data_IF_093304331068
#
_entry.id   IF_093304331068
#
_cell.length_a   1.000
_cell.length_b   1.000
_cell.length_c   1.000
_cell.angle_alpha   90.00
_cell.angle_beta   90.00
_cell.angle_gamma   90.00
#
_symmetry.space_group_name_H-M   'P 1'
#
loop_
_entity.id
_entity.type
_entity.pdbx_description
1 polymer ?
#
# COMPACT_ATOMS: atom_id res chain seq x y z
N UNK A 1 -10.44 14.21 -2.17
CA UNK A 1 -11.12 12.84 -2.02
C UNK A 1 -12.50 12.69 -0.82
N UNK A 2 -13.70 12.73 -0.67
CA UNK A 2 -14.45 12.66 0.63
C UNK A 2 -14.66 11.00 1.04
N UNK A 3 -14.08 10.45 1.38
CA UNK A 3 -14.37 8.89 1.47
C UNK A 3 -15.50 8.74 2.71
N UNK A 4 -16.51 8.13 2.52
CA UNK A 4 -17.25 7.76 3.39
C UNK A 4 -16.91 6.58 4.64
N UNK A 5 -15.99 6.57 4.24
CA UNK A 5 -15.24 5.14 5.57
C UNK A 5 -13.59 5.81 5.67
N UNK A 6 -13.64 6.85 5.80
CA UNK A 6 -12.36 7.44 6.23
C UNK A 6 -11.83 6.91 7.40
N UNK A 7 -11.06 6.14 7.42
CA UNK A 7 -10.07 5.75 8.71
C UNK A 7 -9.24 6.82 10.02
N UNK A 8 -9.25 7.91 8.66
CA UNK A 8 -8.30 8.85 9.26
C UNK A 8 -9.15 10.32 9.54
N UNK A 9 -10.71 9.95 9.47
CA UNK A 9 -11.21 11.39 9.69
C UNK A 9 -10.95 12.18 10.58
N UNK A 10 -10.89 11.83 11.47
CA UNK A 10 -10.48 12.55 13.33
C UNK A 10 -8.94 13.17 12.88
N UNK A 11 -8.31 13.31 11.73
CA UNK A 11 -7.13 14.17 10.69
C UNK A 11 -7.60 15.01 10.20
N UNK A 12 -8.21 14.13 8.90
CA UNK A 12 -8.41 14.67 7.31
C UNK A 12 -9.62 15.58 7.32
N UNK A 13 -10.16 15.08 8.70
CA UNK A 13 -12.05 16.36 8.74
C UNK A 13 -11.86 17.07 9.69
N UNK A 14 -10.88 16.90 10.41
CA UNK A 14 -10.69 18.29 11.60
C UNK A 14 -9.85 19.68 10.78
N UNK A 15 -10.26 20.93 11.34
CA UNK A 15 -9.72 22.37 11.29
C UNK A 15 -8.35 21.90 11.98
N UNK A 16 -7.18 22.65 11.17
CA UNK A 16 -5.97 22.67 11.46
C UNK A 16 -5.38 22.86 12.55
N UNK A 17 -6.41 23.94 12.84
CA UNK A 17 -6.30 24.40 14.79
C UNK A 17 -6.72 23.22 15.78
N UNK A 18 -7.66 22.39 14.65
CA UNK A 18 -7.93 21.79 16.39
C UNK A 18 -7.29 20.38 16.65
N UNK A 19 -5.64 20.30 15.40
CA UNK A 19 -5.30 19.18 15.43
C UNK A 19 -3.95 19.27 16.16
N UNK A 20 -3.11 18.83 17.32
CA UNK A 20 -1.69 18.63 17.40
C UNK A 20 -0.54 18.26 16.29
N UNK A 21 -0.49 19.71 16.15
CA UNK A 21 0.53 19.84 14.85
C UNK A 21 2.37 19.63 15.32
N UNK A 22 2.97 19.00 14.89
CA UNK A 22 4.46 19.19 14.83
C UNK A 22 5.00 19.54 14.36
N UNK A 23 5.32 21.14 14.05
CA UNK A 23 6.76 21.52 12.86
C UNK A 23 7.73 20.67 12.40
N UNK A 24 8.01 19.70 11.88
CA UNK A 24 9.47 19.01 11.45
C UNK A 24 9.92 19.79 10.29
N UNK A 25 11.02 19.93 10.36
CA UNK A 25 12.11 20.19 9.42
C UNK A 25 12.42 18.87 8.30
N UNK A 26 12.79 19.09 7.25
CA UNK A 26 12.97 17.91 6.61
C UNK A 26 14.20 17.12 6.81
N UNK A 27 15.25 17.85 7.61
CA UNK A 27 16.74 17.24 8.11
C UNK A 27 16.39 16.48 9.62
N UNK A 28 15.18 17.12 10.48
CA UNK A 28 15.41 16.70 11.39
C UNK A 28 14.54 14.98 10.91
N UNK A 29 13.62 15.23 10.18
CA UNK A 29 13.19 13.79 9.88
C UNK A 29 13.92 12.98 9.81
N UNK A 30 14.80 13.01 8.76
CA UNK A 30 15.81 12.65 8.04
C UNK A 30 16.98 11.95 9.48
N UNK A 31 16.75 12.82 10.33
CA UNK A 31 17.88 12.85 11.10
C UNK A 31 17.15 11.36 12.73
N UNK A 32 15.84 11.71 12.52
CA UNK A 32 14.58 10.76 13.29
C UNK A 32 14.83 9.16 12.88
N UNK A 33 15.08 9.43 11.73
CA UNK A 33 14.94 7.97 10.32
C UNK A 33 16.27 7.42 10.99
N UNK A 34 17.04 7.56 10.47
CA UNK A 34 18.45 7.09 10.66
C UNK A 34 18.72 6.81 11.76
N UNK A 35 18.08 7.77 13.41
CA UNK A 35 18.31 7.26 14.48
C UNK A 35 17.48 5.82 15.07
N UNK A 36 16.28 6.22 14.15
CA UNK A 36 15.27 5.02 14.28
C UNK A 36 15.52 3.64 13.55
N UNK A 37 17.21 3.74 13.15
CA UNK A 37 17.25 2.52 11.88
C UNK A 37 16.14 2.11 10.61
N UNK A 38 15.41 3.02 10.64
CA UNK A 38 14.24 3.50 9.09
C UNK A 38 15.43 2.88 7.89
N UNK A 39 15.01 2.42 7.17
CA UNK A 39 15.40 2.28 5.20
C UNK A 39 14.79 3.14 4.66
N UNK A 40 13.13 3.50 4.80
CA UNK A 40 12.50 4.54 4.27
C UNK A 40 11.94 5.49 4.94
N UNK A 41 11.20 6.30 4.62
CA UNK A 41 10.20 7.37 4.91
C UNK A 41 9.08 7.16 3.73
N UNK A 42 8.27 6.82 5.03
CA UNK A 42 6.70 6.63 3.53
C UNK A 42 5.61 8.09 4.21
N UNK A 43 5.02 8.80 2.73
CA UNK A 43 3.90 9.82 3.38
C UNK A 43 2.93 8.81 3.30
N UNK A 44 2.11 9.31 4.22
CA UNK A 44 0.72 8.18 4.89
C UNK A 44 -0.44 9.10 5.20
N UNK A 45 -1.31 8.68 5.62
CA UNK A 45 -2.57 9.22 6.12
C UNK A 45 -3.35 10.24 4.99
N UNK A 46 -2.69 11.10 4.83
CA UNK A 46 -3.39 11.97 4.11
C UNK A 46 -2.36 12.11 2.49
N UNK A 47 -3.61 12.63 1.53
CA UNK A 47 -2.89 12.81 0.65
C UNK A 47 -1.74 13.72 0.04
N UNK A 48 -0.61 12.81 -0.41
CA UNK A 48 0.74 14.02 -0.64
C UNK A 48 0.97 14.95 -1.21
N UNK A 49 -0.39 14.85 -2.34
CA UNK A 49 -0.41 15.93 -3.18
C UNK A 49 -0.33 17.15 -2.56
N UNK A 50 -1.50 17.02 -1.35
CA UNK A 50 -2.32 18.52 -1.22
C UNK A 50 -0.48 19.71 -0.23
N UNK A 51 0.68 18.42 0.05
CA UNK A 51 1.47 19.31 0.13
C UNK A 51 2.67 19.06 -0.43
N UNK A 52 2.55 18.75 -2.04
CA UNK A 52 3.58 18.22 -2.58
C UNK A 52 4.76 19.35 -2.51
N UNK A 53 4.68 20.38 -1.90
CA UNK A 53 6.23 21.02 -2.30
C UNK A 53 6.98 20.59 -1.66
N UNK A 54 6.32 20.41 0.24
CA UNK A 54 6.92 20.00 1.33
C UNK A 54 7.32 18.49 1.11
N UNK A 55 6.30 17.69 0.41
CA UNK A 55 7.09 16.65 0.19
C UNK A 55 8.35 16.19 -0.57
N UNK A 56 8.13 16.97 -1.81
CA UNK A 56 9.75 16.69 -2.70
C UNK A 56 10.29 17.07 -1.77
N UNK A 57 10.65 18.81 -0.94
CA UNK A 57 12.03 18.87 -0.23
C UNK A 57 12.11 17.76 0.68
N UNK A 58 11.32 17.32 1.22
CA UNK A 58 11.86 16.33 2.58
C UNK A 58 12.56 14.87 1.36
N UNK A 59 11.59 14.54 0.48
CA UNK A 59 12.03 13.53 0.13
C UNK A 59 13.42 13.80 -0.90
N UNK A 60 13.77 14.70 -1.61
CA UNK A 60 15.06 15.12 -1.69
C UNK A 60 16.11 15.37 -0.67
N UNK A 61 15.88 15.79 0.43
CA UNK A 61 16.24 15.42 1.57
C UNK A 61 17.09 14.00 2.13
N UNK A 62 15.97 13.26 2.20
CA UNK A 62 15.95 11.75 2.29
C UNK A 62 16.69 11.16 1.54
N UNK A 63 16.41 10.96 -0.29
CA UNK A 63 17.72 10.55 -0.86
C UNK A 63 19.28 10.92 -1.07
N UNK A 64 19.20 12.49 -0.41
CA UNK A 64 20.49 12.49 -0.23
C UNK A 64 21.17 11.53 0.86
N UNK A 65 20.60 11.29 1.47
CA UNK A 65 21.13 10.73 2.93
C UNK A 65 20.82 8.93 2.66
N UNK A 66 20.83 8.92 1.53
CA UNK A 66 20.47 7.06 1.52
C UNK A 66 19.38 6.45 1.73
N UNK A 67 18.30 7.22 2.02
CA UNK A 67 16.94 6.84 3.13
C UNK A 67 16.38 6.65 1.60
N UNK A 68 15.11 5.63 1.43
CA UNK A 68 13.97 5.51 0.46
C UNK A 68 13.15 6.48 0.87
N UNK A 69 12.29 6.73 0.07
CA UNK A 69 11.15 7.32 0.00
C UNK A 69 9.85 6.68 -0.58
N UNK A 70 8.46 6.72 -0.23
CA UNK A 70 7.61 5.94 -0.73
C UNK A 70 6.59 7.16 -0.41
N UNK A 71 4.88 7.15 -1.06
CA UNK A 71 4.00 7.42 -0.41
C UNK A 71 2.84 6.68 -0.70
N UNK A 72 1.85 6.72 0.10
CA UNK A 72 0.37 6.35 -0.17
C UNK A 72 -0.32 7.80 -0.88
N UNK A 73 -1.27 6.76 -2.19
CA UNK A 73 -1.74 8.07 -2.74
C UNK A 73 -3.02 7.67 -3.23
N UNK A 74 -4.40 8.63 -3.02
CA UNK A 74 -5.38 7.69 -3.91
C UNK A 74 -5.64 8.13 -5.29
N UNK A 75 -4.54 8.25 -6.13
CA UNK A 75 -4.41 8.28 -7.64
C UNK A 75 -4.91 9.34 -8.39
N UNK A 76 -5.54 9.83 -7.58
CA UNK A 76 -7.00 10.94 -8.23
C UNK A 76 -5.98 12.69 -8.86
N UNK A 77 -4.76 12.19 -9.69
CA UNK A 77 -3.66 12.99 -9.88
C UNK A 77 -3.86 13.86 -11.21
N UNK A 78 -3.06 14.83 -11.61
CA UNK A 78 -2.77 15.24 -12.74
C UNK A 78 -1.77 15.24 -13.08
N UNK A 79 -1.42 14.84 -14.38
CA UNK A 79 0.00 14.10 -14.97
C UNK A 79 1.07 14.45 -14.40
N UNK A 80 0.62 15.91 -14.45
CA UNK A 80 1.90 16.75 -13.85
C UNK A 80 2.38 16.44 -12.28
N UNK A 81 1.48 16.48 -11.74
CA UNK A 81 1.80 15.97 -10.12
C UNK A 81 1.94 14.39 -9.88
N UNK A 82 1.47 13.51 -10.44
CA UNK A 82 1.84 11.69 -11.09
C UNK A 82 3.25 11.90 -11.15
N UNK A 83 4.05 12.95 -12.48
CA UNK A 83 5.31 12.82 -12.61
C UNK A 83 6.60 13.36 -11.79
N UNK A 84 6.07 14.32 -11.33
CA UNK A 84 6.99 14.65 -9.84
C UNK A 84 6.51 13.68 -8.37
N UNK A 85 5.49 13.35 -8.46
CA UNK A 85 5.53 11.68 -7.37
C UNK A 85 6.77 10.73 -7.77
N UNK A 86 6.20 10.25 -9.10
CA UNK A 86 7.23 8.62 -9.19
C UNK A 86 8.84 9.16 -9.64
N UNK A 87 9.40 10.57 -9.34
CA UNK A 87 10.59 10.68 -9.76
C UNK A 87 10.94 10.96 -8.38
N UNK A 88 9.96 11.35 -7.14
CA UNK A 88 10.21 11.77 -6.01
C UNK A 88 10.58 10.33 -5.37
N UNK A 89 9.98 9.54 -5.44
CA UNK A 89 9.18 8.10 -4.75
C UNK A 89 10.29 7.32 -5.49
N UNK A 90 10.36 6.22 -4.88
CA UNK A 90 11.50 4.84 -4.80
C UNK A 90 10.42 3.65 -4.70
N UNK A 91 8.74 4.19 -4.52
CA UNK A 91 8.11 3.32 -4.48
C UNK A 91 6.86 3.90 -4.18
N UNK A 92 5.31 3.53 -4.12
CA UNK A 92 4.16 4.45 -4.69
C UNK A 92 2.94 3.03 -4.05
N UNK A 93 2.30 3.35 -3.69
CA UNK A 93 0.75 2.77 -3.19
C UNK A 93 -0.11 3.24 -3.48
N UNK A 94 -0.94 3.31 -4.52
CA UNK A 94 -2.32 3.83 -4.85
C UNK A 94 -3.27 3.10 -4.69
N UNK A 95 -4.31 3.56 -3.95
CA UNK A 95 -5.45 3.29 -3.69
C UNK A 95 -6.80 3.12 -4.62
N UNK A 96 -6.61 1.58 -4.89
CA UNK A 96 -7.88 1.64 -5.84
C UNK A 96 -9.10 0.60 -5.33
N UNK A 97 -10.25 2.15 -5.31
CA UNK A 97 -11.10 1.60 -4.09
C UNK A 97 -12.61 0.59 -4.61
N UNK A 98 -12.44 0.78 -6.55
CA UNK A 98 -13.44 0.24 -7.46
C UNK A 98 -13.26 0.46 -8.82
N UNK A 99 -14.02 0.29 -9.52
CA UNK A 99 -13.79 0.46 -11.15
C UNK A 99 -14.70 0.77 -11.94
N UNK A 100 -16.18 1.31 -11.33
CA UNK A 100 -16.85 1.91 -11.84
C UNK A 100 -16.71 3.45 -11.28
N UNK A 101 -17.55 4.32 -12.75
CA UNK A 101 -17.56 6.01 -11.80
C UNK A 101 -18.40 5.84 -10.64
N UNK A 102 -19.49 5.01 -10.61
CA UNK A 102 -20.91 4.97 -9.82
C UNK A 102 -20.52 4.73 -8.63
N UNK A 103 -19.65 3.84 -8.42
CA UNK A 103 -18.83 3.61 -7.44
C UNK A 103 -18.07 4.14 -6.43
N UNK A 104 -17.52 4.79 -7.84
CA UNK A 104 -16.17 5.85 -6.88
C UNK A 104 -17.07 6.75 -6.61
N UNK A 105 -18.07 7.51 -7.22
CA UNK A 105 -18.87 8.53 -6.44
C UNK A 105 -19.42 8.22 -5.21
N UNK A 106 -20.19 7.57 -5.14
CA UNK A 106 -20.69 6.78 -4.27
C UNK A 106 -19.77 6.60 -2.85
N UNK A 107 -18.84 5.96 -3.04
CA UNK A 107 -17.72 5.87 -2.16
C UNK A 107 -16.58 6.58 -1.51
N UNK A 108 -16.94 7.94 -2.58
CA UNK A 108 -15.73 9.40 -2.55
C UNK A 108 -16.00 10.22 -2.70
N UNK A 109 -17.04 10.28 -3.97
CA UNK A 109 -17.51 11.68 -3.70
C UNK A 109 -16.46 11.87 -5.34
N UNK A 110 -15.82 11.06 -6.07
CA UNK A 110 -14.96 11.42 -7.25
C UNK A 110 -15.89 10.54 -8.49
N UNK A 111 -16.12 11.63 -9.15
CA UNK A 111 -17.01 11.10 -10.39
C UNK A 111 -16.75 10.00 -11.82
N UNK A 112 -15.31 10.18 -11.40
CA UNK A 112 -14.32 9.88 -12.65
C UNK A 112 -13.30 8.46 -12.20
N UNK A 113 -13.52 7.80 -12.75
CA UNK A 113 -11.97 6.83 -12.20
C UNK A 113 -10.83 7.17 -13.17
N UNK A 114 -10.90 7.65 -14.69
CA UNK A 114 -9.78 7.55 -15.42
C UNK A 114 -8.48 7.97 -15.07
N UNK A 115 -8.65 9.15 -13.93
CA UNK A 115 -7.54 9.77 -13.65
C UNK A 115 -6.68 8.56 -12.54
N UNK A 116 -7.30 7.84 -11.82
CA UNK A 116 -6.46 6.94 -11.28
C UNK A 116 -6.29 5.89 -11.87
N UNK A 117 -6.87 5.26 -13.06
CA UNK A 117 -6.32 3.76 -13.68
C UNK A 117 -4.95 4.44 -14.76
N UNK A 118 -5.22 5.67 -15.25
CA UNK A 118 -4.25 6.60 -15.61
C UNK A 118 -2.98 6.67 -15.12
N UNK A 119 -3.19 6.96 -13.31
CA UNK A 119 -1.92 7.29 -12.54
C UNK A 119 -1.48 5.71 -12.29
N UNK A 120 -2.37 4.59 -12.21
CA UNK A 120 -1.77 3.02 -11.65
C UNK A 120 -0.74 2.74 -13.07
N UNK A 121 -1.89 2.90 -14.05
CA UNK A 121 -0.84 2.30 -15.49
C UNK A 121 0.58 3.32 -15.85
N UNK A 122 0.73 4.47 -15.23
CA UNK A 122 2.02 5.09 -15.76
C UNK A 122 3.07 4.78 -14.50
N UNK A 123 2.15 4.50 -13.06
CA UNK A 123 3.30 4.30 -12.24
C UNK A 123 4.09 2.85 -12.28
N UNK A 124 3.22 2.49 -12.86
CA UNK A 124 3.42 0.93 -13.19
C UNK A 124 4.92 0.70 -13.86
N UNK A 125 5.22 1.46 -15.29
CA UNK A 125 5.96 1.51 -15.74
C UNK A 125 6.98 2.15 -15.27
N UNK A 126 7.03 3.11 -14.20
CA UNK A 126 8.57 4.31 -13.96
C UNK A 126 9.09 3.86 -12.53
N UNK A 127 8.04 3.40 -11.70
CA UNK A 127 8.28 2.71 -10.38
C UNK A 127 8.08 1.45 -9.44
N UNK A 128 8.42 1.00 -8.13
CA UNK A 128 7.94 0.37 -7.91
C UNK A 128 6.70 0.26 -7.47
N UNK A 129 5.59 -0.09 -8.18
CA UNK A 129 3.78 -0.14 -7.55
C UNK A 129 3.57 -0.77 -6.36
N UNK A 130 2.86 -0.64 -5.98
CA UNK A 130 1.63 -1.65 -5.09
C UNK A 130 0.47 -0.86 -5.20
N UNK A 131 -0.98 -1.93 -4.74
CA UNK A 131 -2.05 -1.35 -4.94
C UNK A 131 -2.46 -1.56 -3.99
N UNK A 132 -3.54 -1.05 -3.27
CA UNK A 132 -4.24 -1.65 -2.01
C UNK A 132 -5.75 -1.25 -2.45
N UNK A 133 -6.78 -2.08 -2.36
CA UNK A 133 -8.38 -2.22 -2.45
C UNK A 133 -8.81 -2.64 -1.35
N UNK A 134 -9.48 -1.31 -0.20
CA UNK A 134 -10.93 -2.00 0.62
C UNK A 134 -11.82 -2.36 0.62
N UNK A 135 -12.13 -3.24 1.07
CA UNK A 135 -13.37 -4.07 1.27
C UNK A 135 -14.44 -4.14 2.01
N UNK A 136 -15.05 -3.45 1.72
CA UNK A 136 -16.52 -3.44 2.57
C UNK A 136 -17.89 -4.34 2.35
N UNK A 137 -18.69 -4.36 3.37
CA UNK A 137 -20.36 -5.47 2.84
C UNK A 137 -20.80 -4.49 2.18
N UNK A 138 -21.91 -4.79 1.15
CA UNK A 138 -21.39 -6.13 0.89
C UNK A 138 -20.71 -6.91 -0.14
N UNK A 139 -20.02 -7.63 0.40
CA UNK A 139 -18.83 -8.34 -0.26
C UNK A 139 -19.28 -8.89 -2.04
N UNK A 140 -18.60 -7.84 -2.95
CA UNK A 140 -18.93 -8.90 -4.00
C UNK A 140 -17.85 -9.81 -4.34
N UNK A 141 -17.30 -10.80 -5.01
CA UNK A 141 -16.53 -11.71 -5.86
C UNK A 141 -16.50 -10.64 -7.35
N UNK A 142 -17.31 -10.32 -7.92
CA UNK A 142 -17.50 -9.77 -9.03
C UNK A 142 -16.70 -8.65 -8.84
N UNK A 143 -16.66 -7.72 -8.33
CA UNK A 143 -16.08 -6.35 -8.49
C UNK A 143 -14.39 -6.67 -7.79
N UNK A 144 -13.83 -7.69 -6.88
CA UNK A 144 -12.79 -7.74 -6.12
C UNK A 144 -12.44 -8.80 -7.49
N UNK A 145 -12.66 -9.62 -8.28
CA UNK A 145 -12.18 -9.98 -9.89
C UNK A 145 -11.89 -9.11 -11.07
N UNK A 146 -12.98 -8.28 -10.81
CA UNK A 146 -12.71 -6.54 -12.07
C UNK A 146 -11.20 -6.22 -11.92
N UNK A 147 -11.22 -6.15 -10.44
CA UNK A 147 -9.99 -5.54 -10.06
C UNK A 147 -9.00 -6.09 -10.04
N UNK A 148 -9.29 -7.14 -10.00
CA UNK A 148 -7.58 -8.70 -10.10
C UNK A 148 -7.51 -8.62 -11.51
N UNK A 149 -8.30 -8.84 -12.74
CA UNK A 149 -7.72 -8.57 -14.06
C UNK A 149 -7.71 -7.32 -14.79
N UNK A 150 -7.95 -6.51 -13.91
CA UNK A 150 -7.32 -4.79 -14.43
C UNK A 150 -5.77 -5.00 -13.95
N UNK A 151 -5.24 -4.73 -12.91
CA UNK A 151 -4.06 -5.04 -12.31
C UNK A 151 -3.23 -6.23 -13.21
N UNK A 152 -3.46 -7.31 -13.07
CA UNK A 152 -2.84 -8.63 -13.47
C UNK A 152 -2.46 -7.93 -15.40
N UNK A 153 -3.64 -7.26 -16.05
CA UNK A 153 -3.22 -6.83 -17.69
C UNK A 153 -2.36 -5.82 -17.43
N UNK A 154 -2.49 -5.44 -16.12
CA UNK A 154 -0.82 -4.08 -16.55
C UNK A 154 -0.08 -4.81 -16.07
N UNK A 155 0.01 -5.43 -14.96
CA UNK A 155 1.63 -6.38 -14.70
C UNK A 155 1.21 -7.21 -13.78
N UNK A 156 1.26 -8.74 -14.14
CA UNK A 156 0.76 -9.51 -13.09
C UNK A 156 1.64 -9.68 -11.82
N UNK A 157 3.10 -8.85 -11.29
CA UNK A 157 3.40 -9.12 -10.84
C UNK A 157 3.38 -8.11 -9.56
N UNK A 158 2.27 -6.37 -9.83
CA UNK A 158 2.15 -5.69 -8.91
C UNK A 158 1.46 -6.12 -7.79
N UNK A 159 2.16 -6.38 -6.71
CA UNK A 159 1.36 -6.63 -5.31
C UNK A 159 0.45 -5.92 -4.98
N UNK A 160 -0.79 -6.89 -4.47
CA UNK A 160 -1.92 -5.95 -4.49
C UNK A 160 -2.48 -6.59 -2.87
N UNK A 161 -2.67 -5.65 -1.82
CA UNK A 161 -3.32 -5.54 -0.82
C UNK A 161 -4.53 -5.28 -0.57
N UNK A 162 -5.22 -5.90 -0.35
CA UNK A 162 -6.59 -6.42 0.21
C UNK A 162 -6.61 -5.93 1.54
N UNK A 163 -7.39 -5.30 1.90
CA UNK A 163 -7.69 -4.40 3.30
C UNK A 163 -9.58 -4.75 3.68
N UNK A 164 -9.39 -5.30 4.60
CA UNK A 164 -10.97 -5.11 5.18
C UNK A 164 -11.06 -3.91 5.96
N UNK A 165 -12.11 -3.13 5.55
CA UNK A 165 -12.65 -1.81 6.41
C UNK A 165 -13.33 -1.98 7.37
N UNK A 166 -12.64 -1.65 8.49
CA UNK A 166 -13.64 -1.57 9.73
C UNK A 166 -14.65 -0.35 9.69
N UNK A 167 -15.55 -0.29 10.21
CA UNK A 167 -16.52 0.52 10.34
C UNK A 167 -16.29 1.49 10.91
N UNK A 168 -15.81 2.48 10.00
CA UNK A 168 -15.81 3.90 11.08
C UNK A 168 -16.25 5.26 10.14
N UNK A 169 -15.85 6.29 10.66
CA UNK A 169 -16.78 7.37 10.35
C UNK A 169 -18.24 7.73 10.15
N UNK A 170 -18.49 8.07 8.58
CA UNK A 170 -19.82 7.92 8.30
C UNK A 170 -20.62 6.61 7.98
N UNK A 171 -19.89 5.30 7.92
CA UNK A 171 -20.25 3.52 7.96
C UNK A 171 -19.55 3.02 8.99
N UNK A 172 -19.70 4.20 10.35
CA UNK A 172 -20.02 3.71 11.78
C UNK A 172 -20.70 1.94 11.84
N UNK A 173 -21.84 2.24 11.84
CA UNK A 173 -22.75 1.66 11.69
C UNK A 173 -23.01 0.15 10.80
N UNK A 174 -21.79 0.06 9.82
CA UNK A 174 -22.04 -1.09 9.16
C UNK A 174 -21.29 -2.17 9.49
N UNK A 175 -22.15 -3.37 8.83
CA UNK A 175 -21.51 -4.66 9.69
C UNK A 175 -19.85 -4.60 8.96
N UNK A 176 -18.95 -5.66 9.72
CA UNK A 176 -17.44 -5.59 9.89
C UNK A 176 -17.39 -6.52 8.44
N UNK A 177 -16.91 -6.48 7.62
CA UNK A 177 -16.55 -7.13 6.73
C UNK A 177 -16.33 -9.05 6.98
N UNK A 178 -16.77 -10.15 6.32
CA UNK A 178 -16.33 -11.34 6.37
C UNK A 178 -15.25 -11.58 6.01
N UNK A 179 -14.43 -12.24 6.67
CA UNK A 179 -12.66 -12.80 6.83
C UNK A 179 -12.93 -13.84 5.97
N UNK A 180 -13.60 -14.71 6.02
CA UNK A 180 -13.70 -16.14 5.57
C UNK A 180 -13.72 -15.57 4.34
N UNK A 181 -15.04 -15.13 3.56
CA UNK A 181 -15.63 -14.87 2.39
C UNK A 181 -14.77 -14.09 1.95
N UNK A 182 -14.14 -13.21 2.13
CA UNK A 182 -12.78 -12.76 1.46
C UNK A 182 -11.84 -13.58 1.42
N UNK A 183 -10.82 -14.46 1.88
CA UNK A 183 -10.16 -15.24 1.49
C UNK A 183 -10.33 -16.40 0.75
N UNK A 184 -11.85 -16.51 0.70
CA UNK A 184 -12.17 -17.72 -0.10
C UNK A 184 -12.31 -17.23 -1.46
N UNK A 185 -12.27 -16.28 -1.69
CA UNK A 185 -12.42 -15.17 -3.13
C UNK A 185 -11.32 -14.98 -3.59
N UNK A 186 -10.04 -14.13 -2.99
CA UNK A 186 -8.56 -14.54 -3.15
C UNK A 186 -8.45 -15.39 -3.43
N UNK A 187 -8.57 -16.65 -2.65
CA UNK A 187 -7.66 -18.09 -2.82
C UNK A 187 -7.47 -17.63 -4.42
N UNK A 188 -9.00 -17.86 -4.90
CA UNK A 188 -9.00 -18.09 -6.49
C UNK A 188 -8.52 -17.09 -7.34
N UNK A 189 -8.24 -15.73 -6.89
CA UNK A 189 -7.55 -14.69 -8.01
C UNK A 189 -5.90 -14.60 -7.47
N UNK A 190 -5.73 -15.45 -6.60
CA UNK A 190 -4.26 -15.48 -6.39
C UNK A 190 -3.53 -15.93 -7.25
N UNK A 191 -4.20 -17.20 -8.78
CA UNK A 191 -3.91 -17.65 -9.50
C UNK A 191 -3.87 -16.72 -10.67
N UNK A 192 -4.24 -15.36 -10.88
CA UNK A 192 -4.42 -14.78 -11.88
C UNK A 192 -3.37 -13.75 -11.62
N UNK A 193 -2.98 -12.83 -10.23
CA UNK A 193 -2.44 -12.36 -9.15
C UNK A 193 -1.70 -12.71 -8.35
N UNK A 194 -0.77 -13.39 -8.36
CA UNK A 194 -0.20 -14.15 -7.31
C UNK A 194 0.18 -13.30 -6.32
N UNK A 195 0.69 -12.26 -6.34
CA UNK A 195 1.61 -11.47 -4.81
C UNK A 195 -0.23 -10.52 -4.17
N UNK A 196 -0.96 -11.27 -4.40
CA UNK A 196 -2.50 -10.85 -3.49
C UNK A 196 -2.04 -10.83 -1.96
N UNK A 197 -2.28 -9.91 -1.10
CA UNK A 197 -1.73 -10.01 0.41
C UNK A 197 -3.69 -9.46 1.07
N UNK A 198 -3.59 -10.26 2.08
CA UNK A 198 -5.02 -10.45 3.20
C UNK A 198 -4.33 -10.13 4.42
N UNK A 199 -4.56 -8.98 5.19
CA UNK A 199 -3.85 -9.74 6.73
C UNK A 199 -3.75 -8.48 7.47
N UNK A 200 -4.72 -7.07 7.23
CA UNK A 200 -5.16 -6.78 8.55
C UNK A 200 -6.00 -7.11 9.67
N UNK A 201 -5.50 -7.71 10.06
CA UNK A 201 -6.28 -8.77 10.97
C UNK A 201 -5.30 -9.60 11.84
N UNK A 202 -5.51 -9.82 13.14
CA UNK A 202 -4.78 -10.74 13.91
C UNK A 202 -4.99 -12.14 13.23
N UNK A 203 -3.98 -13.02 13.40
CA UNK A 203 -4.30 -14.59 12.99
C UNK A 203 -4.12 -14.53 11.35
N UNK A 204 -3.95 -13.41 10.56
CA UNK A 204 -4.07 -13.32 9.22
C UNK A 204 -2.76 -14.15 8.52
N UNK A 205 -3.28 -15.39 7.76
CA UNK A 205 -2.13 -15.89 6.77
C UNK A 205 -1.72 -15.45 5.58
N UNK A 206 -2.82 -14.55 5.23
CA UNK A 206 -2.49 -14.31 3.95
C UNK A 206 -1.48 -13.27 3.54
N UNK A 207 -0.63 -12.87 4.46
CA UNK A 207 0.60 -11.69 4.54
C UNK A 207 2.22 -12.34 4.04
N UNK A 208 1.98 -13.61 4.07
CA UNK A 208 3.45 -14.49 3.18
C UNK A 208 3.43 -14.20 1.84
N UNK A 209 4.56 -14.14 1.23
CA UNK A 209 5.35 -14.29 0.10
C UNK A 209 4.97 -15.49 -0.48
N UNK A 210 4.45 -16.34 -1.26
CA UNK A 210 4.30 -17.79 -2.23
C UNK A 210 4.88 -17.63 -3.22
N UNK A 211 5.44 -18.56 -3.42
CA UNK A 211 6.56 -19.07 -4.61
C UNK A 211 5.16 -19.09 -5.84
N UNK A 212 5.00 -18.62 -7.26
CA UNK A 212 3.81 -18.61 -7.86
C UNK A 212 3.73 -20.03 -8.19
N UNK A 213 4.87 -20.64 -8.46
CA UNK A 213 4.79 -21.76 -8.96
C UNK A 213 4.71 -23.32 -8.36
N UNK A 214 5.58 -23.46 -7.26
CA UNK A 214 5.46 -24.38 -6.66
C UNK A 214 4.81 -24.09 -4.83
N UNK A 215 3.88 -23.04 -4.68
CA UNK A 215 3.58 -22.71 -3.27
C UNK A 215 4.12 -22.31 -2.10
N UNK A 216 5.21 -22.71 -2.24
CA UNK A 216 6.02 -22.75 -1.11
C UNK A 216 6.37 -20.86 -0.64
N UNK A 217 6.65 -20.52 0.49
CA UNK A 217 6.57 -19.45 1.32
C UNK A 217 8.03 -19.34 1.35
N UNK A 218 8.62 -17.87 0.63
CA UNK A 218 9.20 -17.52 0.25
C UNK A 218 9.88 -16.25 1.02
N UNK A 219 8.74 -15.46 1.65
CA UNK A 219 8.78 -14.54 3.00
C UNK A 219 7.52 -14.53 3.60
N UNK A 220 7.92 -14.78 4.51
CA UNK A 220 6.91 -15.07 5.82
C UNK A 220 6.79 -13.81 6.53
N UNK A 221 5.51 -13.63 6.89
CA UNK A 221 5.14 -12.03 7.59
C UNK A 221 3.64 -12.71 8.47
N UNK A 222 3.67 -12.48 9.46
CA UNK A 222 3.00 -11.77 10.60
C UNK A 222 2.47 -10.89 10.97
N UNK A 223 0.73 -10.85 11.46
CA UNK A 223 0.46 -9.76 11.76
C UNK A 223 0.53 -9.82 13.47
N UNK A 224 1.25 -8.30 13.87
CA UNK A 224 0.40 -8.50 15.36
C UNK A 224 -0.26 -7.24 15.99
N UNK A 225 -1.33 -7.37 14.90
CA UNK A 225 -2.66 -6.50 15.44
C UNK A 225 -2.36 -5.17 14.72
N UNK A 226 -1.61 -4.47 14.35
CA UNK A 226 -1.10 -3.25 13.63
C UNK A 226 -1.60 -3.21 12.50
N UNK A 227 -1.54 -2.19 11.56
CA UNK A 227 -1.51 -1.92 10.25
C UNK A 227 0.02 -2.30 9.71
N UNK A 228 -0.04 -3.70 8.50
CA UNK A 228 1.33 -3.86 7.67
C UNK A 228 1.52 -5.52 8.82
N UNK A 229 3.29 -5.99 8.22
CA UNK A 229 3.05 -7.37 8.70
C UNK A 229 4.74 -7.19 9.37
N UNK A 230 5.03 -7.98 10.18
CA UNK A 230 6.41 -8.20 10.64
C UNK A 230 6.99 -8.93 10.09
N UNK A 231 7.73 -8.79 9.07
CA UNK A 231 8.77 -9.56 8.67
C UNK A 231 9.27 -10.81 9.98
N UNK A 232 9.35 -12.70 9.70
CA UNK A 232 9.83 -13.39 10.14
C UNK A 232 11.07 -14.67 9.80
N UNK A 233 10.18 -13.95 8.44
CA UNK A 233 11.48 -15.23 7.27
C UNK A 233 11.81 -14.81 6.08
N UNK A 234 12.95 -14.89 5.49
CA UNK A 234 13.30 -14.19 4.24
C UNK A 234 13.84 -15.62 3.84
N UNK A 235 13.30 -16.89 3.16
CA UNK A 235 13.62 -17.50 2.25
C UNK A 235 14.39 -17.45 0.56
N UNK A 236 14.55 -16.76 0.44
CA UNK A 236 15.25 -16.44 -0.92
C UNK A 236 16.77 -16.41 -1.12
N UNK A 237 16.80 -17.37 -1.95
CA UNK A 237 18.26 -17.43 -2.82
C UNK A 237 18.65 -16.49 -3.81
N UNK A 238 19.33 -15.39 -3.59
CA UNK A 238 19.51 -14.50 -4.78
C UNK A 238 18.18 -14.38 -5.83
N UNK A 239 17.53 -13.75 -5.16
CA UNK A 239 16.29 -13.45 -5.30
C UNK A 239 15.53 -14.31 -5.89
N UNK A 240 15.51 -15.84 -5.81
CA UNK A 240 14.81 -16.95 -6.31
C UNK A 240 13.99 -17.96 -5.07
N UNK A 241 13.38 -18.54 -5.62
CA UNK A 241 12.75 -19.61 -4.65
C UNK A 241 13.57 -20.49 -4.23
N UNK A 242 13.96 -21.41 -3.06
CA UNK A 242 14.73 -22.52 -3.04
C UNK A 242 14.41 -23.87 -3.91
N UNK A 243 13.08 -23.86 -3.57
CA UNK A 243 12.62 -25.10 -3.85
C UNK A 243 12.58 -25.52 -5.10
N UNK A 244 12.02 -24.29 -6.44
CA UNK A 244 11.87 -24.87 -7.64
C UNK A 244 13.18 -23.57 -8.50
N UNK A 245 13.72 -22.85 -8.37
CA UNK A 245 14.20 -21.75 -8.87
C UNK A 245 13.72 -20.32 -9.17
N UNK A 246 12.15 -20.65 -8.85
CA UNK A 246 11.61 -19.52 -9.55
C UNK A 246 12.13 -17.97 -9.44
N UNK A 247 12.12 -17.20 -10.36
CA UNK A 247 12.87 -15.85 -10.12
C UNK A 247 11.07 -15.37 -9.00
N UNK A 248 11.49 -14.40 -8.23
CA UNK A 248 10.57 -13.52 -7.42
C UNK A 248 10.78 -12.30 -7.28
N UNK A 249 9.45 -11.20 -7.96
CA UNK A 249 9.90 -9.32 -8.54
C UNK A 249 9.73 -9.31 -6.95
N UNK A 250 11.51 -9.25 -6.69
CA UNK A 250 11.98 -8.45 -5.29
C UNK A 250 12.40 -7.50 -5.66
N UNK A 251 11.97 -6.23 -5.19
CA UNK A 251 12.73 -4.67 -5.62
C UNK A 251 13.70 -4.40 -3.95
N UNK A 252 14.63 -3.77 -4.22
CA UNK A 252 15.58 -3.71 -2.48
C UNK A 252 16.18 -4.50 -2.14
N UNK A 253 17.24 -4.32 -1.01
CA UNK A 253 17.63 -5.59 -0.31
C UNK A 253 17.30 -6.02 0.97
N UNK A 254 17.23 -7.05 1.41
CA UNK A 254 16.62 -7.47 2.58
C UNK A 254 17.47 -6.75 3.66
N UNK A 255 16.98 -6.33 4.55
CA UNK A 255 17.40 -5.76 5.90
C UNK A 255 17.16 -6.88 6.83
N UNK A 256 18.23 -7.04 7.62
CA UNK A 256 17.75 -7.76 8.96
C UNK A 256 17.72 -6.69 10.27
N UNK A 257 16.37 -6.16 10.87
CA UNK A 257 16.64 -5.40 11.43
C UNK A 257 16.52 -5.77 13.26
N UNK A 258 16.49 -6.87 13.64
CA UNK A 258 16.94 -7.29 14.80
C UNK A 258 18.62 -6.88 15.14
N UNK A 259 19.24 -7.10 14.29
CA UNK A 259 20.72 -6.57 14.59
C UNK A 259 21.27 -5.29 14.88
N UNK A 260 20.60 -4.66 14.30
CA UNK A 260 20.27 -3.44 13.93
C UNK A 260 19.64 -2.17 15.68
N UNK A 261 19.00 -3.38 16.41
CA UNK A 261 18.44 -2.63 18.16
C UNK A 261 19.86 -2.70 18.68
N UNK A 262 21.15 -3.87 18.13
CA UNK A 262 21.46 -4.09 19.74
C UNK A 262 23.29 -4.11 19.07
N UNK A 263 22.97 -2.66 18.63
CA UNK A 263 24.39 -1.87 18.16
C UNK A 263 24.41 -0.61 18.32
N UNK A 264 23.73 -0.19 19.27
CA UNK A 264 23.68 1.22 18.94
C UNK A 264 23.63 1.85 20.83
#
# INVERSE_FOLDING_TARGET
MDCKYCSNAYIAKCPVEEVPLMHLFPEKVVTIAKKSGCQSIVFAINEPTVSLPSFLKLAATAKKEGILVGCLTNGYLTNTSLQKLCEACDFLNISLKALTDEEYADLTGITSISPICNSITYASSVCHLEITTPVLEPISSEKLGKICRFIAQINPEIPWHVLRLLPEYMLKDAPPPDIQKIEQILHDLRKMLPYTYFGNYVGAQGLSTLCPVCGNIVIERINTGTCGGRLIGYNLSNGKCPHCNTKIPITGNYVDWEHLENGS
#
